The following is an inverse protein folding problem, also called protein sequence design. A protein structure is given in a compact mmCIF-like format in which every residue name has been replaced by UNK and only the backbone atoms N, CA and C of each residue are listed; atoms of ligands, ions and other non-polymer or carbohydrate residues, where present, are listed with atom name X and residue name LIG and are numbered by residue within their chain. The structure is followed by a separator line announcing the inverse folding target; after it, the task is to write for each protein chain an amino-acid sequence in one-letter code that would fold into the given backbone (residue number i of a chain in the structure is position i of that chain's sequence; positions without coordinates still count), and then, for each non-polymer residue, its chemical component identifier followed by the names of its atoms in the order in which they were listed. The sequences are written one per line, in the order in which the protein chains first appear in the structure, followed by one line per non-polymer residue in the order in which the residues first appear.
data_IF_961112162882
#
_entry.id   IF_961112162882
#
_cell.length_a   1.000
_cell.length_b   1.000
_cell.length_c   1.000
_cell.angle_alpha   90.00
_cell.angle_beta   90.00
_cell.angle_gamma   90.00
#
_symmetry.space_group_name_H-M   'P 1'
#
loop_
_entity.id
_entity.type
_entity.pdbx_description
1 polymer ?
#
# COMPACT_ATOMS: atom_id res chain seq x y z
N UNK A 1 -20.87 -57.18 -47.95
CA UNK A 1 -20.92 -55.67 -48.33
C UNK A 1 -20.63 -55.00 -47.42
N UNK A 2 -19.49 -54.35 -46.66
CA UNK A 2 -19.40 -53.35 -45.59
C UNK A 2 -18.11 -52.70 -46.00
N UNK A 3 -18.09 -51.34 -46.81
CA UNK A 3 -17.47 -50.49 -46.95
C UNK A 3 -16.18 -50.26 -45.75
N UNK A 4 -14.70 -50.35 -46.38
CA UNK A 4 -13.89 -49.92 -45.70
C UNK A 4 -13.43 -48.54 -45.45
N UNK A 5 -13.36 -47.99 -45.23
CA UNK A 5 -12.70 -46.73 -44.68
C UNK A 5 -12.12 -45.98 -44.26
N UNK A 6 -10.60 -45.94 -45.02
CA UNK A 6 -9.39 -45.68 -44.95
C UNK A 6 -9.25 -44.43 -44.11
N UNK A 7 -8.82 -44.55 -43.16
CA UNK A 7 -8.20 -42.91 -42.30
C UNK A 7 -6.79 -42.17 -42.80
N UNK A 8 -6.85 -41.74 -43.35
CA UNK A 8 -5.72 -40.90 -43.72
C UNK A 8 -5.12 -40.05 -42.63
N UNK A 9 -3.82 -40.73 -42.21
CA UNK A 9 -3.01 -39.49 -40.69
C UNK A 9 -2.60 -38.60 -41.10
N UNK A 10 -2.78 -37.39 -40.92
CA UNK A 10 -2.32 -35.62 -41.09
C UNK A 10 -1.40 -36.04 -39.45
N UNK A 11 0.04 -35.43 -40.04
CA UNK A 11 1.18 -35.43 -39.13
C UNK A 11 0.82 -34.17 -38.51
N UNK A 12 0.64 -33.93 -37.90
CA UNK A 12 0.62 -32.58 -36.92
C UNK A 12 1.82 -32.56 -35.93
N UNK A 13 2.34 -31.29 -36.72
CA UNK A 13 3.62 -30.25 -35.82
C UNK A 13 2.86 -30.00 -34.64
N UNK A 14 3.48 -30.68 -33.70
CA UNK A 14 3.57 -30.32 -32.25
C UNK A 14 4.36 -28.60 -32.21
N UNK A 15 3.11 -27.17 -32.33
CA UNK A 15 3.45 -25.92 -32.29
C UNK A 15 3.38 -26.53 -30.69
N UNK A 16 5.46 -25.79 -29.94
CA UNK A 16 5.68 -25.51 -28.51
C UNK A 16 4.28 -24.87 -27.94
N UNK A 17 3.55 -25.16 -26.81
CA UNK A 17 2.68 -24.49 -26.06
C UNK A 17 3.88 -24.08 -25.08
N UNK A 18 3.91 -22.84 -25.38
CA UNK A 18 4.39 -21.73 -24.45
C UNK A 18 2.99 -21.68 -23.75
N UNK A 19 2.87 -22.03 -21.82
CA UNK A 19 1.56 -22.31 -21.72
C UNK A 19 0.93 -20.41 -21.90
N UNK A 20 -0.28 -20.82 -22.31
CA UNK A 20 -1.08 -19.50 -22.27
C UNK A 20 -1.21 -19.27 -20.96
N UNK A 21 -0.64 -17.82 -20.72
CA UNK A 21 -1.26 -17.38 -19.44
C UNK A 21 -2.40 -17.11 -19.30
N UNK A 22 -3.30 -17.76 -18.16
CA UNK A 22 -4.71 -17.53 -18.21
C UNK A 22 -5.03 -16.13 -18.10
N UNK A 23 -6.30 -15.83 -18.54
CA UNK A 23 -7.10 -14.79 -18.90
C UNK A 23 -6.98 -14.00 -17.43
N UNK A 24 -7.56 -14.88 -16.69
CA UNK A 24 -7.78 -14.61 -15.58
C UNK A 24 -6.84 -13.40 -14.42
N UNK A 25 -5.67 -14.04 -15.02
CA UNK A 25 -4.21 -13.19 -14.01
C UNK A 25 -4.06 -12.06 -15.52
N UNK A 26 -4.50 -11.74 -16.62
CA UNK A 26 -4.47 -10.33 -17.32
C UNK A 26 -5.64 -9.85 -16.95
N UNK A 27 -6.60 -10.28 -16.22
CA UNK A 27 -7.76 -9.34 -15.86
C UNK A 27 -7.02 -9.08 -14.73
N UNK A 28 -7.08 -10.05 -13.50
CA UNK A 28 -6.48 -9.30 -12.26
C UNK A 28 -5.51 -8.69 -12.18
N UNK A 29 -4.08 -8.43 -13.43
CA UNK A 29 -2.82 -7.43 -13.39
C UNK A 29 -3.90 -6.47 -14.46
N UNK A 30 -4.46 -6.34 -14.71
CA UNK A 30 -5.09 -5.12 -15.72
C UNK A 30 -6.29 -4.62 -14.08
N UNK A 31 -6.50 -5.19 -13.61
CA UNK A 31 -7.44 -4.81 -12.20
C UNK A 31 -6.67 -3.83 -11.53
N UNK A 32 -5.58 -4.48 -11.13
CA UNK A 32 -3.92 -4.22 -10.20
C UNK A 32 -3.85 -3.02 -10.79
N UNK A 33 -3.57 -2.69 -12.20
CA UNK A 33 -2.64 -1.85 -12.50
C UNK A 33 -3.62 -0.53 -12.24
N UNK A 34 -4.77 -0.97 -12.96
CA UNK A 34 -5.86 0.33 -13.05
C UNK A 34 -6.60 0.77 -11.52
N UNK A 35 -6.25 0.03 -10.87
CA UNK A 35 -6.63 -0.07 -9.32
C UNK A 35 -5.33 0.89 -8.70
N UNK A 36 -5.27 1.82 -8.66
CA UNK A 36 -4.14 2.52 -7.10
C UNK A 36 -5.16 2.32 -5.71
N UNK A 37 -5.42 1.07 -5.36
CA UNK A 37 -5.46 0.86 -4.62
C UNK A 37 -7.41 1.11 -4.30
N UNK A 38 -8.15 0.03 -4.22
CA UNK A 38 -9.85 0.23 -3.80
C UNK A 38 -10.47 0.72 -2.82
N UNK A 39 -9.67 1.26 -1.72
CA UNK A 39 -9.48 1.67 -0.73
C UNK A 39 -9.37 3.38 -1.48
N UNK A 40 -8.63 3.75 -1.63
CA UNK A 40 -8.26 5.12 -2.11
C UNK A 40 -9.21 5.59 -3.23
N UNK A 41 -9.77 5.10 -3.66
CA UNK A 41 -11.06 5.39 -4.25
C UNK A 41 -10.25 5.84 -5.61
N UNK A 42 -9.73 5.36 -5.86
CA UNK A 42 -8.99 5.95 -7.40
C UNK A 42 -9.25 5.28 -8.46
N UNK A 43 -10.01 5.82 -9.71
CA UNK A 43 -10.25 5.59 -10.94
C UNK A 43 -9.61 5.78 -11.83
N UNK A 44 -9.56 4.60 -13.08
CA UNK A 44 -8.98 5.16 -14.03
C UNK A 44 -9.24 6.35 -14.88
N UNK A 45 -10.30 6.72 -14.81
CA UNK A 45 -11.61 7.08 -15.15
C UNK A 45 -10.53 9.20 -14.52
N UNK A 46 -10.08 8.79 -13.06
CA UNK A 46 -9.51 10.22 -12.27
C UNK A 46 -8.11 10.00 -13.02
N UNK A 47 -7.75 9.29 -13.78
CA UNK A 47 -5.96 9.89 -13.62
C UNK A 47 -6.24 10.16 -15.27
N UNK A 48 -7.29 9.79 -16.25
CA UNK A 48 -8.21 10.03 -17.47
C UNK A 48 -8.29 11.20 -17.86
N UNK A 49 -8.90 11.92 -16.32
CA UNK A 49 -9.98 13.05 -16.03
C UNK A 49 -8.43 14.19 -16.04
N UNK A 50 -7.67 14.02 -15.14
CA UNK A 50 -6.09 14.76 -14.63
C UNK A 50 -5.56 15.14 -15.99
N UNK A 51 -5.48 13.90 -16.68
CA UNK A 51 -4.65 14.06 -18.45
C UNK A 51 -5.15 14.96 -19.55
N UNK A 52 -6.74 14.82 -19.21
CA UNK A 52 -7.41 15.58 -20.29
C UNK A 52 -7.86 17.18 -19.36
N UNK A 53 -7.72 16.91 -18.74
CA UNK A 53 -7.62 18.79 -18.16
C UNK A 53 -6.45 19.09 -18.37
N UNK A 54 -4.72 18.65 -18.02
CA UNK A 54 -3.64 19.16 -18.73
C UNK A 54 -3.99 19.09 -20.06
N UNK A 55 -4.30 18.61 -21.10
CA UNK A 55 -4.31 18.43 -22.68
C UNK A 55 -4.94 19.52 -22.68
N UNK A 56 -6.28 20.06 -22.40
CA UNK A 56 -7.61 21.31 -22.57
C UNK A 56 -6.51 22.17 -22.32
N UNK A 57 -5.91 22.46 -21.03
CA UNK A 57 -5.15 24.02 -20.99
C UNK A 57 -4.12 24.06 -21.67
N UNK A 58 -3.36 23.11 -22.12
CA UNK A 58 -2.01 23.16 -23.14
C UNK A 58 -2.40 23.51 -24.51
N UNK A 59 -4.07 23.04 -24.81
CA UNK A 59 -4.57 23.55 -26.22
C UNK A 59 -5.35 24.92 -26.00
N UNK A 60 -5.24 25.49 -24.78
CA UNK A 60 -5.73 26.65 -24.51
C UNK A 60 -4.62 27.64 -24.41
N UNK A 61 -4.03 27.16 -23.89
CA UNK A 61 -2.12 27.85 -23.90
C UNK A 61 -0.91 27.07 -24.52
N UNK A 62 -0.59 27.56 -26.16
CA UNK A 62 0.01 26.43 -26.35
C UNK A 62 1.97 26.84 -25.99
N UNK A 63 1.92 27.88 -25.68
CA UNK A 63 3.06 28.35 -25.60
C UNK A 63 3.68 27.74 -24.05
N UNK A 64 2.71 26.81 -23.02
CA UNK A 64 3.73 26.37 -21.80
C UNK A 64 4.30 25.10 -22.44
N UNK A 65 3.79 24.39 -23.56
CA UNK A 65 4.06 23.39 -23.80
C UNK A 65 5.45 23.81 -24.52
N UNK A 66 5.44 24.63 -25.59
CA UNK A 66 6.54 25.25 -26.34
C UNK A 66 7.63 25.52 -25.50
N UNK A 67 7.43 26.36 -24.70
CA UNK A 67 8.27 26.34 -23.20
C UNK A 67 8.86 25.77 -22.38
N UNK A 68 8.55 24.17 -21.92
CA UNK A 68 8.55 23.03 -21.37
C UNK A 68 10.10 22.77 -22.73
N UNK A 69 9.43 22.45 -23.93
CA UNK A 69 10.22 21.64 -24.69
C UNK A 69 11.50 22.37 -25.47
N UNK A 70 11.08 23.69 -25.59
CA UNK A 70 12.69 24.52 -25.43
C UNK A 70 13.63 24.09 -23.93
N UNK A 71 13.01 24.14 -22.89
CA UNK A 71 13.74 24.32 -21.81
C UNK A 71 14.46 22.52 -21.59
N UNK A 72 13.99 21.85 -22.14
CA UNK A 72 13.96 20.35 -21.99
C UNK A 72 15.59 20.26 -23.45
N UNK A 73 15.16 20.99 -24.59
CA UNK A 73 15.82 21.11 -25.49
C UNK A 73 17.29 22.03 -24.91
N UNK A 74 17.52 22.82 -24.47
CA UNK A 74 18.37 23.98 -23.67
C UNK A 74 18.91 22.94 -22.58
N UNK A 75 18.50 22.46 -21.74
CA UNK A 75 19.60 21.42 -21.04
C UNK A 75 19.68 19.72 -21.48
N UNK A 76 19.32 19.46 -22.64
CA UNK A 76 19.59 18.61 -23.15
C UNK A 76 21.52 18.73 -24.38
N UNK A 77 21.39 19.63 -25.11
CA UNK A 77 22.24 20.86 -25.33
C UNK A 77 23.81 20.44 -24.57
N UNK A 78 23.35 21.12 -23.35
CA UNK A 78 24.14 21.21 -22.12
C UNK A 78 24.63 20.37 -21.29
N UNK A 79 23.88 18.83 -21.55
CA UNK A 79 24.03 17.63 -21.40
C UNK A 79 25.57 17.16 -22.34
N UNK A 80 25.18 17.65 -23.65
CA UNK A 80 25.78 17.39 -24.76
C UNK A 80 26.71 17.77 -24.87
N UNK A 81 26.83 18.79 -24.30
CA UNK A 81 28.37 19.68 -24.34
C UNK A 81 29.03 19.45 -22.53
N UNK A 82 28.70 18.81 -22.03
CA UNK A 82 29.30 18.65 -20.60
C UNK A 82 29.07 19.96 -19.70
N UNK A 83 28.19 20.69 -19.80
CA UNK A 83 27.85 21.87 -19.46
C UNK A 83 26.70 22.17 -18.73
N UNK A 84 26.23 21.02 -18.11
CA UNK A 84 25.08 20.47 -17.42
C UNK A 84 25.17 20.92 -16.32
N UNK A 85 24.32 21.08 -15.00
CA UNK A 85 25.19 20.92 -13.92
C UNK A 85 23.92 20.36 -12.70
N UNK A 86 22.65 19.54 -13.58
CA UNK A 86 21.86 18.91 -13.03
C UNK A 86 22.50 17.49 -12.33
N UNK A 87 22.30 17.38 -11.45
CA UNK A 87 22.64 16.15 -10.57
C UNK A 87 21.35 15.99 -9.65
N UNK A 88 21.04 14.28 -9.67
CA UNK A 88 20.18 14.16 -8.58
C UNK A 88 20.05 14.58 -7.15
N UNK A 89 19.06 14.41 -6.63
CA UNK A 89 19.01 14.69 -4.77
C UNK A 89 19.86 13.55 -4.25
N UNK A 90 20.98 14.12 -3.31
CA UNK A 90 21.92 13.07 -2.95
C UNK A 90 21.08 12.40 -1.33
N UNK A 91 19.88 12.47 -1.51
CA UNK A 91 18.96 11.93 -0.98
C UNK A 91 18.18 10.62 -1.34
N UNK A 92 18.33 10.71 -2.75
CA UNK A 92 17.33 9.92 -3.80
C UNK A 92 18.43 8.78 -3.56
N UNK A 93 18.00 7.88 -3.05
CA UNK A 93 18.60 6.20 -3.01
C UNK A 93 18.57 5.73 -4.20
N UNK A 94 18.04 6.11 -5.24
CA UNK A 94 17.94 5.51 -6.67
C UNK A 94 19.20 5.99 -6.99
N UNK A 95 19.77 6.72 -6.96
CA UNK A 95 20.96 7.17 -7.80
C UNK A 95 22.50 7.50 -6.61
N UNK A 96 22.17 6.32 -5.68
CA UNK A 96 23.61 6.28 -4.91
C UNK A 96 24.77 6.15 -5.31
N UNK A 97 24.42 4.94 -6.23
CA UNK A 97 25.68 4.55 -7.42
C UNK A 97 26.71 5.40 -8.00
N UNK A 98 27.96 5.14 -7.53
CA UNK A 98 29.21 6.16 -7.83
C UNK A 98 29.15 6.58 -9.26
N UNK A 99 28.73 4.99 -10.39
CA UNK A 99 28.71 5.38 -11.64
C UNK A 99 27.68 6.86 -12.06
N UNK A 100 26.42 6.85 -11.49
CA UNK A 100 25.65 7.88 -11.59
C UNK A 100 26.66 9.23 -11.84
N UNK A 101 27.54 9.47 -11.17
CA UNK A 101 29.00 10.71 -11.06
C UNK A 101 29.76 10.82 -11.85
N UNK A 102 30.18 9.48 -12.03
CA UNK A 102 31.62 8.98 -12.74
C UNK A 102 31.39 8.49 -14.21
N UNK A 103 30.78 7.98 -14.73
CA UNK A 103 30.55 6.78 -15.76
C UNK A 103 29.43 8.29 -16.54
N UNK A 104 30.47 8.74 -17.71
CA UNK A 104 29.53 9.69 -18.55
C UNK A 104 28.48 9.28 -19.13
N UNK A 105 28.03 8.05 -19.66
CA UNK A 105 26.64 7.41 -19.76
C UNK A 105 25.26 7.63 -18.88
N UNK A 106 25.97 7.10 -17.84
CA UNK A 106 25.12 6.84 -16.96
C UNK A 106 24.78 8.09 -16.17
N UNK A 107 25.93 9.25 -15.70
CA UNK A 107 25.79 10.70 -15.98
C UNK A 107 24.89 11.26 -16.52
N UNK A 108 25.04 11.27 -18.19
CA UNK A 108 24.37 11.60 -19.01
C UNK A 108 22.33 11.04 -18.96
N UNK A 109 22.30 10.03 -18.74
CA UNK A 109 21.16 9.59 -18.61
C UNK A 109 20.18 9.88 -17.18
N UNK A 110 21.24 10.47 -16.31
CA UNK A 110 20.23 10.96 -14.79
C UNK A 110 19.82 12.27 -15.74
N UNK A 111 20.49 13.41 -16.00
CA UNK A 111 20.82 14.52 -16.35
C UNK A 111 19.77 14.83 -17.44
N UNK A 112 19.47 13.82 -18.27
CA UNK A 112 18.42 13.72 -19.31
C UNK A 112 16.89 13.64 -18.24
N UNK A 113 16.91 12.30 -17.56
CA UNK A 113 15.56 12.32 -17.20
C UNK A 113 15.20 13.52 -15.76
N UNK A 114 16.56 13.90 -15.36
CA UNK A 114 16.04 15.23 -14.50
C UNK A 114 15.25 16.55 -15.28
N UNK A 115 16.12 16.86 -16.32
CA UNK A 115 16.01 17.49 -17.53
C UNK A 115 14.01 17.80 -18.09
N UNK A 116 13.99 16.07 -18.24
CA UNK A 116 12.15 16.48 -18.38
C UNK A 116 11.72 16.39 -17.48
N UNK A 117 12.20 15.49 -16.05
CA UNK A 117 11.03 15.82 -14.73
C UNK A 117 10.93 17.31 -14.76
N UNK A 118 11.99 18.51 -15.03
CA UNK A 118 12.00 19.74 -14.57
C UNK A 118 11.07 20.74 -15.44
N UNK A 119 10.94 20.12 -16.87
CA UNK A 119 10.48 20.19 -17.87
C UNK A 119 8.72 20.06 -17.99
N UNK A 120 8.61 18.97 -17.04
CA UNK A 120 7.06 18.59 -17.33
C UNK A 120 6.58 19.26 -15.92
N UNK A 121 7.79 19.61 -15.14
CA UNK A 121 6.92 20.25 -13.74
C UNK A 121 6.82 21.75 -14.06
N UNK A 122 8.17 22.32 -14.83
CA UNK A 122 7.48 23.81 -15.46
C UNK A 122 6.19 24.24 -16.52
N UNK A 123 6.14 23.28 -17.09
CA UNK A 123 4.98 22.96 -18.05
C UNK A 123 3.78 22.87 -17.10
N UNK A 124 3.23 21.82 -16.07
CA UNK A 124 2.40 22.45 -15.10
C UNK A 124 2.27 23.18 -14.52
N UNK A 125 3.09 24.26 -14.24
CA UNK A 125 3.51 24.99 -13.22
C UNK A 125 2.94 26.51 -14.19
N UNK A 126 3.03 26.65 -15.23
CA UNK A 126 2.67 27.52 -16.27
C UNK A 126 1.16 26.92 -16.94
N UNK A 127 0.41 26.15 -16.62
CA UNK A 127 -1.11 25.91 -16.90
C UNK A 127 -1.70 26.62 -15.93
N UNK A 128 -3.29 27.01 -16.35
CA UNK A 128 -4.38 28.10 -15.92
C UNK A 128 -4.96 26.40 -15.01
N UNK A 129 -4.55 26.08 -13.49
CA UNK A 129 -5.01 24.96 -12.74
C UNK A 129 -5.63 25.40 -11.56
N UNK A 130 -6.37 24.73 -11.01
CA UNK A 130 -6.59 25.42 -9.97
C UNK A 130 -6.15 24.45 -8.46
N UNK A 131 -6.52 24.82 -7.48
CA UNK A 131 -5.09 23.72 -6.61
C UNK A 131 -5.27 22.25 -6.45
N UNK A 132 -6.63 22.20 -6.77
CA UNK A 132 -6.98 20.70 -6.94
C UNK A 132 -6.40 19.62 -8.14
N UNK A 133 -7.04 20.63 -9.26
CA UNK A 133 -6.06 20.22 -10.95
C UNK A 133 -4.63 20.26 -10.79
N UNK A 134 -4.29 20.84 -10.27
CA UNK A 134 -2.80 21.30 -9.62
C UNK A 134 -1.99 19.91 -8.54
N UNK A 135 -2.39 19.73 -8.16
CA UNK A 135 -2.06 18.06 -7.34
C UNK A 135 -2.51 16.87 -8.14
N UNK A 136 -3.58 17.16 -8.65
CA UNK A 136 -3.82 16.00 -9.85
C UNK A 136 -2.61 15.23 -10.96
N UNK A 137 -2.44 16.80 -11.29
CA UNK A 137 -1.94 16.56 -12.70
C UNK A 137 0.02 16.61 -12.05
N UNK A 138 0.20 17.38 -10.77
CA UNK A 138 1.55 16.71 -10.45
C UNK A 138 1.99 15.08 -9.94
N UNK A 139 0.69 14.84 -8.97
CA UNK A 139 0.39 13.33 -9.12
C UNK A 139 0.66 12.67 -10.21
N UNK A 140 -0.10 12.16 -11.36
CA UNK A 140 -0.41 11.79 -12.22
C UNK A 140 1.26 11.99 -13.24
N UNK A 141 1.87 12.95 -13.27
CA UNK A 141 2.83 13.37 -13.57
C UNK A 141 3.88 12.46 -12.89
N UNK A 142 4.30 12.78 -11.89
CA UNK A 142 5.36 12.44 -10.73
C UNK A 142 5.01 10.77 -11.07
N UNK A 143 4.05 10.07 -11.08
CA UNK A 143 3.59 8.82 -11.19
C UNK A 143 4.68 8.41 -12.63
N UNK A 144 4.46 8.83 -13.53
CA UNK A 144 4.71 8.70 -14.97
C UNK A 144 6.43 9.01 -14.85
N UNK A 145 6.53 10.09 -14.24
CA UNK A 145 8.25 10.45 -14.50
C UNK A 145 8.94 9.08 -13.91
N UNK A 146 8.64 8.44 -12.67
CA UNK A 146 8.87 7.43 -11.34
C UNK A 146 8.88 6.01 -12.14
N UNK A 147 7.99 6.11 -13.27
CA UNK A 147 7.80 5.07 -14.06
C UNK A 147 9.32 4.81 -15.03
N UNK A 148 9.19 6.51 -15.54
CA UNK A 148 10.35 6.18 -16.92
C UNK A 148 11.87 6.54 -16.46
N UNK A 149 12.05 6.86 -15.30
CA UNK A 149 13.37 6.59 -14.36
C UNK A 149 14.59 5.79 -14.75
N UNK A 150 15.79 5.95 -15.11
CA UNK A 150 17.02 4.49 -15.77
C UNK A 150 17.44 4.04 -14.90
N UNK A 151 17.04 3.80 -13.42
CA UNK A 151 17.08 3.14 -12.77
C UNK A 151 15.99 2.07 -12.76
N UNK A 152 15.09 2.17 -13.51
CA UNK A 152 13.91 1.23 -13.22
C UNK A 152 14.35 -0.10 -14.32
N UNK A 153 15.28 0.09 -15.57
CA UNK A 153 15.81 -0.51 -16.59
C UNK A 153 16.85 -1.25 -16.22
N UNK A 154 17.35 -2.37 -17.17
CA UNK A 154 18.64 -2.73 -17.15
C UNK A 154 19.88 -2.13 -17.23
N UNK A 155 19.31 -1.48 -18.61
CA UNK A 155 20.45 -0.32 -18.97
C UNK A 155 21.07 0.26 -18.82
N UNK A 156 19.41 1.43 -18.22
CA UNK A 156 19.87 2.08 -17.23
C UNK A 156 20.44 2.04 -16.08
N UNK A 157 20.40 1.48 -15.65
CA UNK A 157 20.54 0.82 -14.03
C UNK A 157 22.03 0.65 -13.89
N UNK A 158 23.08 1.44 -13.69
CA UNK A 158 24.74 0.72 -13.19
C UNK A 158 25.25 -0.80 -11.97
N UNK A 159 24.34 -0.33 -11.04
CA UNK A 159 23.70 -1.12 -10.32
C UNK A 159 23.62 -3.01 -10.80
N UNK A 160 22.25 -2.74 -11.41
CA UNK A 160 21.58 -3.70 -12.29
C UNK A 160 22.82 -4.66 -13.32
N UNK A 161 23.31 -3.82 -13.89
CA UNK A 161 24.36 -3.92 -14.99
C UNK A 161 25.46 -4.95 -14.26
N UNK A 162 26.11 -4.02 -13.53
CA UNK A 162 27.32 -4.91 -12.25
C UNK A 162 26.94 -5.95 -11.63
N UNK A 163 25.45 -6.19 -11.08
CA UNK A 163 25.02 -7.48 -11.04
C UNK A 163 24.65 -8.63 -12.02
N UNK A 164 24.08 -7.57 -13.23
CA UNK A 164 24.38 -9.01 -14.03
C UNK A 164 25.42 -9.74 -14.87
N UNK A 165 26.73 -8.93 -14.88
CA UNK A 165 28.01 -9.21 -15.00
C UNK A 165 28.85 -10.15 -13.90
N UNK A 166 28.98 -9.74 -12.92
CA UNK A 166 29.25 -10.33 -11.67
C UNK A 166 28.60 -11.53 -11.49
N UNK A 167 26.86 -11.99 -11.95
CA UNK A 167 26.15 -13.01 -12.00
C UNK A 167 26.32 -13.97 -13.05
N UNK A 168 27.37 -13.46 -13.83
CA UNK A 168 27.58 -14.66 -15.25
C UNK A 168 26.11 -14.60 -15.96
N UNK A 169 25.00 -13.41 -15.84
CA UNK A 169 24.27 -13.40 -16.24
C UNK A 169 22.68 -14.20 -15.54
N UNK A 170 23.07 -14.89 -14.36
CA UNK A 170 22.36 -15.48 -13.74
C UNK A 170 20.78 -14.29 -12.47
N UNK A 171 21.40 -13.25 -12.41
CA UNK A 171 20.54 -12.25 -11.81
C UNK A 171 19.33 -12.05 -12.94
N UNK A 172 19.61 -11.98 -14.27
CA UNK A 172 18.47 -11.88 -15.47
C UNK A 172 17.49 -13.07 -15.34
N UNK A 173 17.97 -14.22 -15.50
CA UNK A 173 17.61 -15.51 -15.21
C UNK A 173 16.66 -15.55 -14.08
N UNK A 174 17.05 -15.44 -12.86
CA UNK A 174 16.56 -15.25 -11.72
C UNK A 174 15.37 -14.08 -11.94
N UNK A 175 15.51 -13.36 -12.16
CA UNK A 175 14.38 -11.87 -12.26
C UNK A 175 13.59 -12.30 -13.05
N UNK A 176 13.39 -13.02 -14.19
CA UNK A 176 12.78 -13.63 -15.18
C UNK A 176 11.66 -14.60 -14.16
N UNK A 177 12.36 -15.90 -14.18
CA UNK A 177 11.52 -16.73 -13.56
C UNK A 177 10.77 -15.92 -12.18
N UNK A 178 11.50 -14.76 -11.40
CA UNK A 178 10.13 -14.51 -10.35
C UNK A 178 9.22 -13.93 -11.18
N UNK A 179 9.67 -12.92 -12.18
CA UNK A 179 8.96 -12.26 -12.79
C UNK A 179 7.39 -13.44 -13.43
N UNK A 180 7.72 -14.38 -13.61
CA UNK A 180 6.47 -15.45 -14.48
C UNK A 180 6.00 -15.79 -12.41
N UNK A 181 6.47 -16.49 -11.52
CA UNK A 181 6.08 -16.63 -10.49
C UNK A 181 5.02 -15.38 -9.76
N UNK A 182 5.44 -14.69 -9.63
CA UNK A 182 5.00 -12.98 -9.76
C UNK A 182 3.48 -13.40 -10.69
N UNK A 183 3.76 -13.20 -11.95
CA UNK A 183 2.15 -13.39 -12.63
C UNK A 183 1.59 -14.51 -12.60
N UNK A 184 1.97 -15.62 -12.02
CA UNK A 184 1.12 -17.06 -12.27
C UNK A 184 0.97 -17.40 -10.76
N UNK A 185 1.25 -17.18 -9.80
CA UNK A 185 1.24 -17.70 -8.57
C UNK A 185 1.43 -16.83 -7.95
N UNK A 186 1.22 -15.14 -8.05
CA UNK A 186 1.11 -14.03 -6.99
C UNK A 186 0.07 -13.29 -7.58
N UNK A 187 -0.81 -13.32 -8.42
CA UNK A 187 -1.93 -12.39 -8.96
C UNK A 187 -1.34 -10.93 -9.82
N UNK A 188 0.13 -11.37 -10.42
CA UNK A 188 0.74 -10.24 -11.24
C UNK A 188 1.30 -9.29 -9.89
N UNK A 189 1.33 -9.69 -8.05
CA UNK A 189 2.47 -8.79 -7.37
C UNK A 189 3.25 -9.40 -7.18
N UNK A 190 4.23 -8.24 -7.30
CA UNK A 190 6.01 -8.82 -6.42
C UNK A 190 6.30 -9.27 -5.20
N UNK A 191 6.62 -10.46 -5.38
CA UNK A 191 6.79 -11.07 -4.39
C UNK A 191 7.71 -10.20 -3.29
N UNK A 192 7.75 -9.23 -2.87
CA UNK A 192 8.07 -8.77 -1.43
C UNK A 192 9.05 -9.50 -0.32
N UNK A 193 8.64 -10.30 0.04
CA UNK A 193 9.31 -10.77 1.42
C UNK A 193 8.68 -12.33 1.04
N UNK A 194 9.96 -13.40 1.83
CA UNK A 194 10.24 -14.67 1.90
C UNK A 194 9.16 -14.93 3.35
N UNK A 195 7.72 -15.60 2.76
CA UNK A 195 7.20 -15.97 4.04
C UNK A 195 7.53 -17.02 5.01
N UNK A 196 8.47 -18.14 4.02
CA UNK A 196 8.51 -19.30 4.78
C UNK A 196 8.62 -19.13 6.29
N UNK A 197 9.85 -18.44 6.61
CA UNK A 197 10.91 -18.20 8.01
C UNK A 197 9.75 -18.09 8.92
N UNK A 198 8.46 -17.25 8.54
CA UNK A 198 7.78 -16.76 9.89
C UNK A 198 6.73 -17.58 9.69
N UNK A 199 6.59 -18.09 11.08
CA UNK A 199 5.77 -18.98 11.82
C UNK A 199 4.87 -18.46 13.39
N UNK A 200 3.62 -18.09 12.91
CA UNK A 200 3.02 -17.62 13.68
C UNK A 200 2.97 -18.24 15.09
N UNK A 201 2.87 -18.09 16.54
CA UNK A 201 3.28 -18.62 17.42
C UNK A 201 4.51 -19.25 18.18
N UNK A 202 5.24 -19.40 16.95
CA UNK A 202 6.96 -19.70 16.97
C UNK A 202 8.01 -18.66 17.38
N UNK A 203 7.39 -17.81 16.41
CA UNK A 203 8.55 -16.82 15.78
C UNK A 203 8.34 -15.10 16.09
N UNK A 204 6.68 -15.25 15.64
CA UNK A 204 6.05 -14.15 15.66
C UNK A 204 4.82 -14.37 16.89
N UNK A 205 4.34 -13.55 16.93
CA UNK A 205 3.21 -13.61 18.23
C UNK A 205 3.63 -14.32 19.56
N UNK A 206 4.79 -14.39 19.73
CA UNK A 206 5.65 -15.29 20.86
C UNK A 206 5.35 -15.08 22.45
N UNK A 207 4.75 -13.44 22.78
CA UNK A 207 4.23 -13.04 23.59
C UNK A 207 2.67 -14.00 24.56
N UNK A 208 2.77 -14.59 25.54
CA UNK A 208 2.13 -15.43 26.20
C UNK A 208 0.69 -14.49 26.87
N UNK A 209 -0.11 -15.22 26.34
CA UNK A 209 -1.52 -14.71 26.54
C UNK A 209 -3.01 -16.04 26.09
N UNK A 210 -4.26 -15.15 26.61
CA UNK A 210 -4.73 -16.33 26.65
C UNK A 210 -6.24 -15.43 26.15
N UNK A 211 -7.03 -16.15 25.13
CA UNK A 211 -8.05 -15.48 24.43
C UNK A 211 -9.29 -15.24 25.87
N UNK A 212 -9.49 -14.26 26.33
CA UNK A 212 -10.48 -14.25 27.44
C UNK A 212 -12.21 -14.17 27.11
N UNK A 213 -12.19 -13.56 26.13
CA UNK A 213 -13.58 -13.52 25.29
C UNK A 213 -13.50 -13.86 23.84
N UNK A 214 -14.62 -14.09 23.29
CA UNK A 214 -14.98 -14.20 21.91
C UNK A 214 -16.23 -14.18 21.68
N UNK A 215 -16.21 -13.51 20.51
CA UNK A 215 -17.83 -13.58 19.68
C UNK A 215 -17.96 -13.32 18.97
N UNK A 216 -18.84 -13.34 17.68
CA UNK A 216 -18.41 -13.16 16.04
C UNK A 216 -17.93 -12.41 15.48
N UNK A 217 -17.56 -11.20 16.26
CA UNK A 217 -16.73 -10.16 15.66
C UNK A 217 -15.40 -10.11 15.90
N UNK A 218 -14.78 -10.56 17.18
CA UNK A 218 -13.70 -10.43 17.73
C UNK A 218 -13.22 -11.27 18.77
N UNK A 219 -12.30 -11.92 19.04
CA UNK A 219 -11.66 -12.10 19.99
C UNK A 219 -10.66 -10.95 20.87
N UNK A 220 -10.66 -11.35 22.47
CA UNK A 220 -9.96 -10.21 23.70
C UNK A 220 -9.28 -11.29 23.93
N UNK A 221 -7.52 -10.68 23.61
CA UNK A 221 -6.73 -11.38 24.39
C UNK A 221 -5.74 -10.57 25.25
N UNK A 222 -6.14 -11.48 26.37
CA UNK A 222 -4.93 -10.88 27.86
C UNK A 222 -3.82 -11.47 27.61
N UNK A 223 -2.93 -10.64 27.79
CA UNK A 223 -1.59 -11.19 27.76
C UNK A 223 -0.54 -11.59 29.59
N UNK A 224 -0.32 -12.33 29.53
CA UNK A 224 0.56 -13.09 30.65
C UNK A 224 1.57 -11.53 31.39
N UNK A 225 1.10 -11.69 32.31
CA UNK A 225 2.21 -10.39 32.79
C UNK A 225 3.74 -10.97 33.45
N UNK A 226 4.63 -10.26 32.72
CA UNK A 226 6.32 -10.60 33.41
C UNK A 226 6.79 -10.07 34.62
N UNK A 227 5.72 -9.03 35.44
CA UNK A 227 6.63 -8.92 36.76
C UNK A 227 5.82 -9.43 37.41
N UNK A 228 6.19 -9.53 39.03
CA UNK A 228 5.15 -9.98 40.23
C UNK A 228 4.16 -9.20 40.08
N UNK A 229 3.99 -7.94 40.41
CA UNK A 229 2.84 -6.68 40.17
C UNK A 229 3.05 -6.09 38.84
N UNK A 230 1.71 -6.08 38.73
CA UNK A 230 1.01 -4.91 37.88
C UNK A 230 0.52 -3.69 38.01
N UNK A 231 0.16 -2.99 37.30
CA UNK A 231 -0.49 -1.03 37.71
C UNK A 231 -2.12 -1.68 37.52
N UNK A 232 -3.11 -0.51 38.62
CA UNK A 232 -4.26 -1.66 38.45
C UNK A 232 -4.83 -1.51 37.41
N UNK A 233 -4.48 -0.01 36.81
CA UNK A 233 -5.43 0.30 35.81
C UNK A 233 -4.79 -0.43 34.43
N UNK A 234 -6.03 -1.29 33.50
CA UNK A 234 -5.57 -1.78 32.50
C UNK A 234 -5.31 -1.55 30.91
N UNK A 235 -4.39 -1.56 29.78
CA UNK A 235 -4.99 -1.11 28.94
C UNK A 235 -4.95 -1.76 27.70
N UNK A 236 -6.28 -1.55 27.25
CA UNK A 236 -6.76 -1.88 25.40
C UNK A 236 -5.71 -1.37 24.73
N UNK A 237 -5.94 -2.29 23.80
CA UNK A 237 -5.04 -1.81 22.21
C UNK A 237 -5.95 -2.02 21.33
N UNK A 238 -6.83 -1.34 20.62
CA UNK A 238 -8.20 -1.22 19.47
C UNK A 238 -6.86 -1.48 18.50
N UNK A 239 -6.44 -2.52 17.54
CA UNK A 239 -5.63 -2.35 16.35
C UNK A 239 -6.51 -2.11 15.23
N UNK A 240 -6.57 -1.91 13.46
CA UNK A 240 -6.65 -1.88 12.57
C UNK A 240 -7.72 -2.55 12.16
N UNK A 241 -8.57 -2.80 11.98
CA UNK A 241 -9.49 -3.98 11.21
C UNK A 241 -9.13 -4.68 9.97
N UNK A 242 -8.31 -4.24 9.67
CA UNK A 242 -7.66 -4.38 8.23
C UNK A 242 -6.23 -5.26 8.46
N UNK A 243 -5.67 -4.87 9.76
CA UNK A 243 -4.41 -6.06 10.83
C UNK A 243 -4.91 -6.42 11.42
N UNK A 244 -3.48 -7.45 11.31
CA UNK A 244 -3.41 -8.81 12.48
C UNK A 244 -3.20 -7.85 13.77
N UNK A 245 -3.44 -8.14 14.79
CA UNK A 245 -3.48 -7.85 16.44
C UNK A 245 -2.08 -8.37 16.62
N UNK A 246 -0.62 -9.19 16.06
CA UNK A 246 0.33 -9.69 16.39
C UNK A 246 0.97 -8.46 15.55
N UNK A 247 0.86 -7.33 14.90
CA UNK A 247 1.53 -5.95 14.71
C UNK A 247 2.33 -5.70 15.77
N UNK A 248 1.08 -5.91 17.27
CA UNK A 248 1.75 -5.47 18.48
C UNK A 248 2.57 -6.09 19.21
N UNK A 249 3.05 -7.40 18.32
CA UNK A 249 3.65 -8.51 18.78
C UNK A 249 4.57 -9.20 17.72
N UNK A 250 5.45 -8.58 17.10
CA UNK A 250 5.92 -9.38 16.00
C UNK A 250 7.32 -10.05 16.38
N UNK A 251 8.24 -9.57 17.00
CA UNK A 251 9.19 -9.97 17.63
C UNK A 251 9.64 -9.62 18.96
N UNK A 252 10.22 -10.08 19.95
CA UNK A 252 10.65 -10.15 21.15
C UNK A 252 11.33 -8.45 21.36
N UNK A 253 12.10 -7.64 20.12
CA UNK A 253 12.83 -6.94 20.68
C UNK A 253 11.94 -5.90 19.18
N UNK A 254 10.70 -6.22 18.91
CA UNK A 254 9.87 -5.09 18.27
C UNK A 254 8.27 -5.37 18.33
N UNK A 255 8.45 -6.00 20.07
CA UNK A 255 6.63 -6.14 20.69
C UNK A 255 6.63 -4.93 21.55
N UNK A 256 5.57 -4.40 21.48
CA UNK A 256 4.81 -3.18 22.38
C UNK A 256 4.31 -3.80 23.46
N UNK A 257 3.56 -4.75 23.42
CA UNK A 257 2.94 -6.12 24.04
C UNK A 257 3.98 -6.48 25.04
N UNK A 258 5.06 -7.13 24.89
CA UNK A 258 6.19 -7.72 25.51
C UNK A 258 6.83 -6.14 26.46
N UNK A 259 6.43 -5.78 26.16
CA UNK A 259 7.38 -4.25 26.51
C UNK A 259 6.37 -3.97 27.57
N UNK A 260 5.34 -3.75 27.45
CA UNK A 260 4.14 -3.10 28.59
C UNK A 260 4.28 -4.33 29.64
N UNK A 261 4.36 -5.40 28.99
CA UNK A 261 4.19 -6.68 30.32
C UNK A 261 5.60 -6.39 31.31
N UNK A 262 6.83 -6.27 30.85
CA UNK A 262 7.66 -5.93 30.70
C UNK A 262 7.87 -5.15 32.25
N UNK A 263 7.13 -3.66 32.32
CA UNK A 263 6.76 -2.27 32.58
C UNK A 263 5.70 -2.88 33.45
N UNK A 264 4.95 -3.52 33.26
CA UNK A 264 4.14 -3.85 34.68
C UNK A 264 2.98 -3.78 34.27
N UNK A 265 2.60 -3.01 32.97
CA UNK A 265 1.20 -3.20 31.88
C UNK A 265 0.77 -3.98 32.25
N UNK A 266 -0.71 -4.33 32.16
CA UNK A 266 -1.96 -5.37 31.86
C UNK A 266 -2.47 -4.95 30.51
N UNK A 267 -1.59 -5.36 29.68
CA UNK A 267 -2.43 -5.10 28.18
C UNK A 267 -3.00 -6.07 27.69
N UNK A 268 -4.18 -5.84 27.11
CA UNK A 268 -5.48 -6.26 26.70
C UNK A 268 -5.13 -5.82 25.03
N UNK A 269 -5.63 -6.56 23.66
CA UNK A 269 -5.42 -6.33 22.51
C UNK A 269 -6.79 -6.96 22.05
N UNK A 270 -7.67 -6.38 21.23
CA UNK A 270 -8.50 -7.17 20.26
C UNK A 270 -8.17 -7.70 18.99
N UNK A 271 -8.38 -8.95 18.67
CA UNK A 271 -8.16 -9.07 17.44
C UNK A 271 -9.37 -9.63 16.52
N UNK A 272 -9.33 -8.62 15.85
CA UNK A 272 -10.40 -8.54 15.13
C UNK A 272 -11.12 -10.01 13.61
N UNK A 273 -11.76 -10.23 13.60
CA UNK A 273 -12.60 -11.64 12.33
C UNK A 273 -11.92 -11.08 11.44
N UNK A 274 -11.76 -11.43 10.35
CA UNK A 274 -11.59 -11.31 9.14
C UNK A 274 -13.23 -11.25 8.49
N UNK A 275 -13.96 -10.36 8.33
CA UNK A 275 -15.35 -10.34 7.51
C UNK A 275 -15.50 -11.10 6.18
N UNK A 276 -15.98 -12.09 6.57
CA UNK A 276 -16.96 -12.87 5.07
C UNK A 276 -18.27 -11.87 4.52
N UNK A 277 -18.37 -12.27 3.26
CA UNK A 277 -19.83 -11.95 2.57
C UNK A 277 -21.04 -11.32 3.23
N UNK A 278 -21.39 -13.19 4.44
CA UNK A 278 -22.59 -12.79 5.33
C UNK A 278 -22.23 -11.71 6.31
N UNK A 279 -20.81 -10.98 6.58
CA UNK A 279 -20.77 -10.17 7.54
C UNK A 279 -20.66 -8.57 6.76
N UNK A 280 -21.43 -8.20 5.73
CA UNK A 280 -21.79 -7.19 4.77
C UNK A 280 -22.29 -6.01 5.46
N UNK A 281 -22.97 -6.40 6.83
CA UNK A 281 -24.09 -6.05 7.66
C UNK A 281 -22.98 -4.76 8.72
N UNK A 282 -22.04 -5.49 8.91
CA UNK A 282 -21.34 -5.22 10.02
C UNK A 282 -20.91 -3.28 9.47
N UNK A 283 -20.87 -2.41 10.62
CA UNK A 283 -20.70 -0.97 10.37
C UNK A 283 -20.14 -0.23 11.87
N UNK A 284 -19.70 0.72 11.21
CA UNK A 284 -18.53 1.26 12.58
C UNK A 284 -19.23 1.57 14.02
N UNK A 285 -20.98 0.93 13.89
CA UNK A 285 -21.44 0.96 15.31
C UNK A 285 -21.58 -0.31 15.95
N UNK A 286 -21.51 -1.40 14.66
CA UNK A 286 -20.72 -3.04 15.30
C UNK A 286 -19.59 -3.06 16.17
N UNK A 287 -18.74 -2.15 15.68
CA UNK A 287 -17.37 -2.32 15.94
C UNK A 287 -17.19 -1.45 17.03
N UNK A 288 -17.81 -0.20 16.93
CA UNK A 288 -17.93 0.09 18.38
C UNK A 288 -18.53 -0.65 19.85
N UNK A 289 -19.66 -1.36 19.80
CA UNK A 289 -20.67 -2.26 20.57
C UNK A 289 -19.34 -3.22 20.80
N UNK A 290 -18.53 -3.72 19.69
CA UNK A 290 -17.45 -4.59 20.06
C UNK A 290 -16.32 -4.15 20.85
N UNK A 291 -15.90 -3.00 20.82
CA UNK A 291 -15.19 -2.47 22.14
C UNK A 291 -15.65 -2.23 23.18
N UNK A 292 -16.75 -2.01 23.34
CA UNK A 292 -17.63 -1.29 24.55
C UNK A 292 -17.53 -2.88 25.20
N UNK A 293 -18.22 -3.92 24.76
CA UNK A 293 -18.28 -5.34 25.23
C UNK A 293 -16.92 -5.53 26.11
N UNK A 294 -15.31 -5.63 25.10
CA UNK A 294 -14.52 -5.47 25.38
C UNK A 294 -13.76 -4.89 26.33
N UNK A 295 -14.13 -3.78 27.05
CA UNK A 295 -14.57 -2.85 27.90
C UNK A 295 -15.02 -3.74 29.60
N UNK A 296 -16.16 -3.65 28.94
CA UNK A 296 -17.12 -4.63 30.13
C UNK A 296 -15.94 -5.92 30.79
N UNK A 297 -15.69 -6.86 30.04
CA UNK A 297 -15.53 -8.02 29.98
C UNK A 297 -13.72 -7.95 30.72
N UNK A 298 -13.41 -6.55 30.13
CA UNK A 298 -11.44 -6.18 31.15
C UNK A 298 -11.75 -5.71 32.08
N UNK A 299 -12.89 -5.01 32.68
CA UNK A 299 -13.87 -4.55 34.16
C UNK A 299 -13.85 -5.50 35.19
N UNK A 300 -14.70 -6.74 34.19
CA UNK A 300 -15.05 -7.79 35.33
C UNK A 300 -14.04 -8.68 35.29
N UNK A 301 -13.04 -9.11 34.70
CA UNK A 301 -11.29 -9.77 35.37
C UNK A 301 -10.62 -9.02 36.03
N UNK A 302 -10.37 -7.67 35.62
CA UNK A 302 -9.45 -6.83 36.40
C UNK A 302 -10.06 -6.31 37.88
N UNK A 303 -11.41 -5.95 37.93
CA UNK A 303 -11.97 -5.22 38.98
C UNK A 303 -11.74 -3.40 38.85
N UNK A 304 -11.04 -3.43 37.77
CA UNK A 304 -10.67 -1.78 37.77
C UNK A 304 -11.95 -0.64 37.39
N UNK A 305 -12.09 0.16 38.00
CA UNK A 305 -12.94 1.12 37.76
C UNK A 305 -12.66 2.02 36.35
N UNK A 306 -11.49 1.87 35.71
CA UNK A 306 -11.47 2.29 34.95
C UNK A 306 -9.86 1.55 33.43
N UNK A 307 -10.21 1.86 32.33
CA UNK A 307 -9.54 1.42 31.58
C UNK A 307 -8.54 2.33 30.49
N UNK A 308 -7.30 2.08 30.69
CA UNK A 308 -6.40 3.04 29.52
C UNK A 308 -6.79 2.32 27.79
N UNK A 309 -6.94 3.24 26.78
CA UNK A 309 -7.33 3.03 25.90
C UNK A 309 -6.46 3.46 24.65
N UNK A 310 -5.78 2.72 23.46
CA UNK A 310 -4.85 3.09 22.61
C UNK A 310 -5.42 2.43 21.22
N UNK A 311 -5.50 3.53 20.24
CA UNK A 311 -6.09 3.10 18.70
C UNK A 311 -5.23 3.22 17.73
N UNK A 312 -4.88 2.66 17.27
CA UNK A 312 -3.80 3.18 15.52
C UNK A 312 -4.99 2.85 14.20
N UNK A 313 -4.80 4.23 13.65
CA UNK A 313 -5.41 3.81 11.98
C UNK A 313 -6.92 4.11 12.28
N UNK A 314 -7.45 3.54 11.44
CA UNK A 314 -8.82 3.24 11.66
C UNK A 314 -9.43 2.29 13.23
N UNK A 315 -8.82 1.72 13.73
CA UNK A 315 -8.77 1.51 15.05
C UNK A 315 -8.76 2.76 16.09
N UNK A 316 -8.42 3.35 15.84
CA UNK A 316 -8.11 5.37 16.44
C UNK A 316 -9.15 5.99 15.65
N UNK A 317 -9.97 5.84 14.64
CA UNK A 317 -11.48 6.23 14.54
C UNK A 317 -12.22 5.89 15.67
N UNK A 318 -12.38 4.27 15.03
CA UNK A 318 -13.60 3.21 16.11
C UNK A 318 -13.39 3.83 17.29
N UNK A 319 -11.99 3.97 17.98
CA UNK A 319 -11.74 4.63 19.29
C UNK A 319 -12.58 6.38 19.51
N UNK A 320 -12.36 6.23 18.72
CA UNK A 320 -13.07 8.18 19.12
C UNK A 320 -14.72 8.27 18.88
N UNK A 321 -15.08 7.40 18.13
CA UNK A 321 -16.75 7.31 17.68
C UNK A 321 -17.07 6.44 19.25
N UNK A 322 -16.50 5.94 19.77
CA UNK A 322 -16.61 5.00 21.27
C UNK A 322 -16.60 5.67 21.93
N UNK A 323 -15.66 6.93 22.23
CA UNK A 323 -15.29 7.78 23.07
C UNK A 323 -16.42 8.64 22.98
N UNK A 324 -17.06 9.03 22.11
CA UNK A 324 -18.18 10.08 21.66
C UNK A 324 -19.47 9.54 21.94
N UNK A 325 -19.58 7.96 21.99
CA UNK A 325 -20.92 7.42 22.40
C UNK A 325 -20.99 7.07 24.14
N UNK A 326 -19.57 6.88 24.57
CA UNK A 326 -19.43 6.61 26.26
C UNK A 326 -19.45 8.63 26.70
N UNK A 327 -19.36 9.23 26.48
CA UNK A 327 -19.46 10.87 26.42
C UNK A 327 -20.67 11.10 26.78
N UNK A 328 -21.65 11.07 25.36
CA UNK A 328 -22.88 11.07 25.31
C UNK A 328 -23.52 9.89 26.13
N UNK A 329 -23.36 9.23 27.22
CA UNK A 329 -24.02 8.11 27.92
C UNK A 329 -23.46 8.50 29.51
N UNK A 330 -22.45 9.86 29.45
CA UNK A 330 -21.94 9.64 31.02
C UNK A 330 -21.35 8.92 31.15
N UNK A 331 -20.50 7.79 30.51
CA UNK A 331 -19.84 6.71 31.14
C UNK A 331 -18.30 7.12 30.92
N UNK A 332 -17.88 7.06 32.57
CA UNK A 332 -16.69 7.77 32.47
C UNK A 332 -15.34 6.93 32.84
N UNK A 333 -15.67 5.78 32.30
CA UNK A 333 -14.96 4.31 32.37
C UNK A 333 -13.29 4.56 31.61
N UNK A 334 -12.99 5.11 30.66
CA UNK A 334 -11.63 5.86 29.74
C UNK A 334 -11.05 6.15 30.82
N UNK A 335 -9.74 5.82 31.50
CA UNK A 335 -8.39 6.49 31.94
C UNK A 335 -7.96 7.79 31.44
N UNK A 336 -7.24 7.04 30.26
CA UNK A 336 -6.46 7.67 29.35
C UNK A 336 -6.38 7.15 27.67
N UNK A 337 -6.05 7.89 27.03
CA UNK A 337 -6.36 7.70 25.37
C UNK A 337 -5.11 7.84 24.78
N UNK A 338 -4.46 7.20 23.94
CA UNK A 338 -3.66 6.91 23.51
C UNK A 338 -3.81 7.03 21.79
N UNK A 339 -3.71 8.30 20.66
CA UNK A 339 -3.63 7.71 19.34
C UNK A 339 -2.50 7.67 18.24
N UNK A 340 -2.41 6.71 17.68
CA UNK A 340 -1.07 6.52 16.81
C UNK A 340 -1.55 7.00 15.25
N UNK A 341 -0.86 7.06 14.70
CA UNK A 341 -1.25 7.27 13.14
C UNK A 341 -2.72 7.61 12.56
N UNK A 342 -3.66 8.32 13.91
CA UNK A 342 -4.59 8.47 13.52
C UNK A 342 -5.72 9.71 12.55
N UNK A 343 -6.37 9.59 11.43
CA UNK A 343 -6.39 11.10 10.82
C UNK A 343 -8.22 10.59 10.55
N UNK A 344 -8.88 11.67 11.88
CA UNK A 344 -10.05 11.54 12.52
C UNK A 344 -10.66 12.20 11.30
N UNK A 345 -10.56 13.40 10.88
CA UNK A 345 -11.32 14.19 9.75
C UNK A 345 -10.24 13.88 8.30
N UNK A 346 -10.43 13.32 7.83
CA UNK A 346 -10.48 12.86 6.03
C UNK A 346 -10.66 13.65 5.06
N UNK A 347 -10.35 14.54 4.77
CA UNK A 347 -10.86 15.88 3.60
C UNK A 347 -10.11 15.19 2.65
N UNK A 348 -10.80 15.26 1.40
CA UNK A 348 -10.08 15.32 -0.21
C UNK A 348 -8.97 16.71 -0.55
N UNK A 349 -8.03 16.21 -0.52
CA UNK A 349 -7.21 17.30 -0.97
C UNK A 349 -6.01 17.26 0.31
N UNK A 350 -6.21 16.90 1.14
CA UNK A 350 -4.94 17.43 2.39
C UNK A 350 -4.26 16.44 2.36
N UNK A 351 -4.09 15.62 1.23
CA UNK A 351 -2.77 15.02 0.89
C UNK A 351 -3.13 15.33 -0.52
N UNK A 352 -1.49 14.13 -1.29
CA UNK A 352 -1.80 14.19 -2.95
C UNK A 352 -2.28 13.02 -3.06
N UNK A 353 -1.99 11.87 -2.52
CA UNK A 353 -3.31 11.03 -2.95
C UNK A 353 -4.94 11.25 -2.49
N UNK A 354 -5.04 11.76 -1.38
CA UNK A 354 -6.11 12.32 -1.61
C UNK A 354 -6.86 13.26 -2.41
N UNK A 355 -5.75 13.68 -2.95
CA UNK A 355 -6.72 14.73 -4.40
C UNK A 355 -7.07 14.07 -5.41
N UNK A 356 -6.74 12.76 -5.27
CA UNK A 356 -7.08 12.00 -6.95
C UNK A 356 -8.50 11.25 -6.27
N UNK A 357 -9.21 11.39 -5.18
CA UNK A 357 -10.46 10.90 -4.70
C UNK A 357 -11.58 11.41 -5.20
N UNK A 358 -12.39 10.65 -6.22
CA UNK A 358 -13.42 11.80 -6.68
C UNK A 358 -14.40 10.61 -6.22
N UNK A 359 -15.94 11.56 -6.49
CA UNK A 359 -16.97 11.24 -6.34
C UNK A 359 -17.46 9.70 -6.94
N UNK A 360 -16.91 9.13 -8.39
CA UNK A 360 -17.01 8.20 -9.24
C UNK A 360 -16.18 7.06 -8.62
N UNK A 361 -14.89 7.34 -8.03
CA UNK A 361 -13.58 6.12 -7.52
C UNK A 361 -14.21 6.01 -6.30
N UNK A 362 -14.84 6.29 -5.72
CA UNK A 362 -16.01 6.11 -4.22
C UNK A 362 -16.99 5.22 -4.76
N UNK A 363 -17.81 5.71 -5.78
CA UNK A 363 -19.15 4.65 -6.43
C UNK A 363 -18.70 3.92 -6.52
N UNK A 364 -17.17 3.49 -7.79
CA UNK A 364 -16.76 2.21 -8.08
C UNK A 364 -16.83 1.06 -6.67
N UNK A 365 -15.48 1.78 -6.52
CA UNK A 365 -15.33 1.30 -4.71
C UNK A 365 -16.29 0.72 -4.28
N UNK A 366 -17.50 1.76 -4.03
CA UNK A 366 -19.06 0.56 -3.40
C UNK A 366 -19.34 -0.30 -3.82
N UNK A 367 -19.67 0.08 -5.22
CA UNK A 367 -19.76 -1.09 -5.79
C UNK A 367 -19.11 -2.41 -6.10
N UNK A 368 -17.81 -2.12 -6.40
CA UNK A 368 -16.88 -3.52 -6.12
C UNK A 368 -17.28 -4.35 -4.51
N UNK A 369 -17.02 -3.36 -3.73
CA UNK A 369 -17.60 -3.91 -2.45
C UNK A 369 -18.65 -4.56 -2.15
N UNK A 370 -19.96 -4.33 -2.75
CA UNK A 370 -21.13 -4.82 -2.65
C UNK A 370 -21.26 -5.90 -3.40
N UNK A 371 -20.69 -6.05 -4.93
CA UNK A 371 -20.35 -7.06 -5.35
C UNK A 371 -19.81 -8.41 -4.55
N UNK A 372 -18.83 -8.42 -4.09
CA UNK A 372 -18.41 -8.95 -2.91
C UNK A 372 -18.64 -9.30 -1.56
N UNK A 373 -19.49 -8.72 -1.28
CA UNK A 373 -19.77 -8.51 0.10
C UNK A 373 -18.59 -7.75 0.66
N UNK A 374 -17.27 -8.07 0.83
CA UNK A 374 -15.80 -7.44 1.48
C UNK A 374 -15.06 -6.83 0.60
N UNK A 375 -14.51 -6.12 1.09
CA UNK A 375 -13.24 -5.63 0.65
C UNK A 375 -11.83 -6.74 1.26
N UNK A 376 -11.74 -7.28 -0.19
CA UNK A 376 -10.08 -8.39 0.29
C UNK A 376 -9.20 -7.35 0.74
N UNK A 377 -8.31 -8.65 2.17
CA UNK A 377 -7.33 -7.54 2.09
C UNK A 377 -5.95 -7.19 1.18
N UNK A 378 -5.65 -8.61 0.25
CA UNK A 378 -5.22 -8.60 -1.31
C UNK A 378 -5.43 -7.08 -1.77
N UNK A 379 -6.95 -6.79 -2.13
CA UNK A 379 -6.67 -5.31 -2.36
C UNK A 379 -6.05 -4.23 -1.77
N UNK A 380 -5.86 -4.30 -0.51
CA UNK A 380 -4.91 -3.54 0.26
C UNK A 380 -3.77 -3.35 -0.02
N UNK A 381 -3.15 -4.32 -0.18
CA UNK A 381 -1.68 -4.71 -0.31
C UNK A 381 -1.48 -3.81 -1.66
N UNK A 382 -2.12 -3.88 -2.50
CA UNK A 382 -1.79 -3.30 -4.21
C UNK A 382 -1.90 -1.50 -4.33
#
# INVERSE_FOLDING_TARGET
MAEKKEKAKASGKKKSDFGSIPQSSFDATNEATMALGPLAGLAREDFAGAIGVMLRQTAANPNSAFKAMSGITEDAVKIMTGKSDLAPDPKDKRFMDPAWTFNPFFKAGAQYYLAVQKGIKGWIDDLELDALERDRANFVSQMVIDALSPTNSLIGNPTAQKRLVDSGGLSLIKGLKNAYNDMVHNDGMVSQVNKKPFKLGENIAISKGNVVYRDEMMELVQYAPTTEKVYEIPQLTIPPQINKMYLNDITPEKSVVKWQCDNGIQPFVISWRNPQDEHGHWGMADYVDGVIRALDVIQEITGSETVNVSGACSGGQTMSVMLSKLAAAGDNRIGCITMMVCVLEPKTGDTEASSMISHNGIALAKQRASKKGVIEGSSLAR
#
